data_IF_245014406535
#
_entry.id   IF_245014406535
#
_cell.length_a   1.000
_cell.length_b   1.000
_cell.length_c   1.000
_cell.angle_alpha   90.00
_cell.angle_beta   90.00
_cell.angle_gamma   90.00
#
_symmetry.space_group_name_H-M   'P 1'
#
loop_
_entity.id
_entity.type
_entity.pdbx_description
1 polymer ?
#
# COMPACT_ATOMS: atom_id res chain seq x y z
N UNK A 1 -13.41 4.23 -8.20
CA UNK A 1 -13.01 3.04 -7.96
C UNK A 1 -11.46 2.35 -6.57
N UNK A 2 -10.83 3.81 -6.80
CA UNK A 2 -9.72 4.04 -5.33
C UNK A 2 -10.58 3.58 -4.07
N UNK A 3 -11.48 4.20 -3.63
CA UNK A 3 -12.22 3.52 -2.06
C UNK A 3 -12.96 2.77 -2.48
N UNK A 4 -13.20 1.46 -3.24
CA UNK A 4 -13.83 0.49 -3.07
C UNK A 4 -12.45 -0.32 -2.45
N UNK A 5 -11.55 -0.09 -3.51
CA UNK A 5 -10.27 -0.88 -3.07
C UNK A 5 -9.35 -0.51 -1.86
N UNK A 6 -9.91 0.74 -1.38
CA UNK A 6 -9.57 1.02 0.08
C UNK A 6 -10.35 0.45 1.23
N UNK A 7 -11.61 0.01 1.55
CA UNK A 7 -12.72 -0.28 1.58
C UNK A 7 -12.30 -2.02 1.60
N UNK A 8 -12.21 -2.11 0.81
CA UNK A 8 -12.02 -4.12 0.55
C UNK A 8 -10.52 -4.44 1.29
N UNK A 9 -9.47 -3.60 1.20
CA UNK A 9 -8.15 -3.94 1.78
C UNK A 9 -8.48 -3.82 3.56
N UNK A 10 -9.27 -2.07 3.58
CA UNK A 10 -9.34 -1.92 5.01
C UNK A 10 -10.40 -3.18 5.75
N UNK A 11 -11.26 -4.05 5.20
CA UNK A 11 -11.98 -5.21 5.61
C UNK A 11 -10.48 -6.17 6.15
N UNK A 12 -9.99 -6.69 5.38
CA UNK A 12 -8.74 -7.49 5.44
C UNK A 12 -8.24 -6.95 6.72
N UNK A 13 -7.75 -5.83 6.03
CA UNK A 13 -6.83 -5.60 7.80
C UNK A 13 -7.29 -5.92 9.17
N UNK A 14 -8.68 -5.30 8.93
CA UNK A 14 -9.45 -5.30 10.71
C UNK A 14 -9.65 -6.82 10.51
N UNK A 15 -9.16 -7.80 9.47
CA UNK A 15 -9.22 -9.11 9.86
C UNK A 15 -7.99 -10.14 10.44
N UNK A 16 -6.92 -9.04 9.89
CA UNK A 16 -5.34 -9.29 10.17
C UNK A 16 -5.01 -10.29 8.81
N UNK A 17 -5.84 -10.30 8.18
CA UNK A 17 -5.89 -11.65 6.26
C UNK A 17 -5.11 -10.52 5.85
N UNK A 18 -4.76 -11.33 4.89
CA UNK A 18 -4.10 -10.37 3.54
C UNK A 18 -5.34 -10.60 2.68
N UNK A 19 -5.49 -9.80 1.59
CA UNK A 19 -6.97 -10.11 0.55
C UNK A 19 -5.90 -11.14 -0.44
N UNK A 20 -7.21 -11.73 -1.25
CA UNK A 20 -6.55 -13.09 -1.71
C UNK A 20 -5.73 -12.77 -3.33
N UNK A 21 -5.96 -11.23 -3.37
CA UNK A 21 -4.75 -10.77 -4.58
C UNK A 21 -3.56 -10.92 -4.42
N UNK A 22 -3.16 -10.51 -2.91
CA UNK A 22 -1.98 -10.43 -2.25
C UNK A 22 -1.80 -11.50 -2.38
N UNK A 23 -2.25 -12.52 -1.55
CA UNK A 23 -1.94 -13.51 -0.85
C UNK A 23 -1.82 -14.94 -2.54
N UNK A 24 -2.50 -14.96 -3.12
CA UNK A 24 -2.43 -15.96 -4.47
C UNK A 24 -0.33 -15.51 -5.42
N UNK A 25 -0.07 -14.76 -5.01
CA UNK A 25 1.04 -14.07 -5.25
C UNK A 25 2.35 -14.98 -4.16
N UNK A 26 2.71 -15.82 -4.76
CA UNK A 26 3.72 -16.70 -3.75
C UNK A 26 4.49 -15.89 -2.44
N UNK A 27 5.02 -14.86 -3.44
CA UNK A 27 6.25 -13.33 -2.92
C UNK A 27 5.14 -12.72 -1.32
N UNK A 28 3.95 -13.07 -1.26
CA UNK A 28 3.33 -12.21 -0.43
C UNK A 28 3.10 -13.16 1.12
N UNK A 29 3.70 -14.42 0.92
CA UNK A 29 3.34 -16.01 1.96
C UNK A 29 4.30 -14.86 3.68
N UNK A 30 3.71 -14.42 4.49
CA UNK A 30 3.87 -14.44 5.40
C UNK A 30 4.33 -12.52 5.46
N UNK A 31 2.98 -11.46 5.08
CA UNK A 31 3.38 -10.07 5.14
C UNK A 31 1.69 -9.87 5.86
N UNK A 32 1.75 -9.29 6.28
CA UNK A 32 0.53 -8.18 7.23
C UNK A 32 0.33 -6.88 6.93
N UNK A 33 -0.87 -6.37 6.82
CA UNK A 33 -1.34 -4.69 6.59
C UNK A 33 -0.84 -4.20 7.71
N UNK A 34 -0.65 -2.91 7.45
CA UNK A 34 0.19 -2.36 8.50
C UNK A 34 -1.30 -2.17 9.36
N UNK A 35 -0.65 -2.33 10.61
CA UNK A 35 -1.59 -2.43 11.96
C UNK A 35 -2.43 -1.18 12.39
N UNK A 36 -1.69 -0.18 12.70
CA UNK A 36 -1.77 1.52 12.86
C UNK A 36 -2.30 2.27 12.20
N UNK A 37 -3.99 2.06 11.67
CA UNK A 37 -4.50 2.66 10.55
C UNK A 37 -4.82 4.25 11.08
N UNK A 38 -4.10 4.84 12.43
CA UNK A 38 -4.52 6.34 12.35
C UNK A 38 -3.05 6.84 11.71
N UNK A 39 -1.90 5.94 11.51
CA UNK A 39 -0.31 6.00 11.04
C UNK A 39 -0.95 6.10 9.94
N UNK A 40 -1.51 5.01 9.35
CA UNK A 40 -1.96 4.76 7.63
C UNK A 40 -2.71 5.83 7.30
N UNK A 41 -3.72 6.56 8.00
CA UNK A 41 -4.57 7.87 7.34
C UNK A 41 -3.86 9.13 7.33
N UNK A 42 -2.94 9.44 7.68
CA UNK A 42 -2.23 10.16 7.90
C UNK A 42 -1.11 10.21 6.97
N UNK A 43 -0.67 8.75 6.78
CA UNK A 43 -0.30 8.45 5.57
C UNK A 43 -0.57 9.11 4.09
N UNK A 44 -1.64 8.37 4.37
CA UNK A 44 -2.82 8.52 2.37
C UNK A 44 -3.42 9.99 2.82
N UNK A 45 -2.85 11.14 3.46
CA UNK A 45 -3.73 12.52 3.26
C UNK A 45 -2.59 12.73 2.49
N UNK A 46 -2.90 13.59 1.73
CA UNK A 46 -2.11 14.46 0.94
C UNK A 46 -1.86 15.88 1.52
N UNK A 47 -3.26 15.89 2.60
CA UNK A 47 -2.47 17.64 2.78
C UNK A 47 -1.68 16.86 4.23
N UNK A 48 -1.49 16.42 4.80
CA UNK A 48 -0.52 15.46 5.88
C UNK A 48 0.59 14.93 5.41
N UNK A 49 0.51 13.55 5.00
CA UNK A 49 1.43 13.01 4.28
C UNK A 49 2.53 12.13 5.01
N UNK A 50 3.54 12.00 4.33
CA UNK A 50 4.46 11.72 4.66
C UNK A 50 5.51 12.77 4.54
N UNK A 51 5.82 13.39 5.58
CA UNK A 51 7.03 14.79 4.92
C UNK A 51 8.35 14.13 5.71
N UNK A 52 9.38 14.29 5.03
CA UNK A 52 11.03 14.05 5.49
C UNK A 52 12.03 15.23 4.81
N UNK A 53 12.20 15.84 6.19
CA UNK A 53 13.55 17.17 4.89
C UNK A 53 14.69 16.72 5.83
N UNK A 54 15.23 17.13 4.24
CA UNK A 54 16.97 17.16 4.53
C UNK A 54 17.31 18.32 5.51
N UNK A 55 19.19 17.89 5.93
CA UNK A 55 19.44 18.91 6.70
C UNK A 55 19.83 20.17 5.58
N UNK A 56 19.69 19.89 4.32
CA UNK A 56 19.70 21.30 3.54
C UNK A 56 18.38 21.91 3.34
N UNK A 57 17.20 21.48 3.49
CA UNK A 57 16.28 22.39 3.71
C UNK A 57 15.48 21.81 2.52
N UNK A 58 15.59 20.69 1.60
CA UNK A 58 14.59 20.53 0.69
C UNK A 58 13.56 19.13 1.60
N UNK A 59 12.52 19.31 1.41
CA UNK A 59 11.17 18.31 1.85
C UNK A 59 10.89 17.67 0.70
N UNK A 60 10.80 16.55 1.06
CA UNK A 60 9.95 15.07 0.40
C UNK A 60 8.57 15.07 1.13
N UNK A 61 7.47 15.28 0.28
CA UNK A 61 6.49 14.68 0.57
C UNK A 61 5.72 14.07 -0.18
N UNK A 62 4.48 13.46 0.67
CA UNK A 62 3.72 12.53 -0.38
C UNK A 62 2.98 11.51 0.24
N UNK A 63 1.86 11.06 -0.44
CA UNK A 63 0.78 10.23 0.28
C UNK A 63 1.14 8.67 -0.52
N UNK A 64 0.74 7.68 0.22
CA UNK A 64 0.52 6.61 -0.07
C UNK A 64 -0.54 5.57 0.10
N UNK A 65 -1.07 4.96 -0.69
CA UNK A 65 -2.51 4.38 -0.99
C UNK A 65 -2.48 3.31 0.80
N UNK A 66 -1.39 2.42 0.65
CA UNK A 66 -1.57 1.14 1.73
C UNK A 66 0.08 0.78 2.14
N UNK A 67 0.35 0.26 3.07
CA UNK A 67 1.72 -0.42 3.44
C UNK A 67 1.38 -1.95 4.26
N UNK A 68 2.36 -2.80 3.55
CA UNK A 68 2.73 -3.75 4.12
C UNK A 68 3.54 -4.00 4.90
N UNK A 69 3.48 -4.95 5.67
CA UNK A 69 4.84 -5.42 6.80
C UNK A 69 5.03 -6.71 6.88
N UNK A 70 6.32 -6.93 6.16
CA UNK A 70 7.44 -8.21 6.30
C UNK A 70 7.84 -8.25 7.13
N UNK A 71 8.20 -8.33 8.63
CA UNK A 71 9.02 -8.77 9.72
C UNK A 71 9.70 -7.53 10.16
N UNK A 72 10.97 -6.93 9.34
CA UNK A 72 11.54 -5.41 10.05
C UNK A 72 11.42 -4.93 8.52
N UNK A 73 10.64 -4.74 7.42
CA UNK A 73 10.33 -4.54 6.29
C UNK A 73 8.95 -3.64 6.46
N UNK A 74 9.44 -2.74 5.71
CA UNK A 74 7.77 -1.78 5.66
C UNK A 74 7.89 -1.91 3.73
N UNK A 75 6.51 -1.91 3.14
CA UNK A 75 6.34 -2.21 1.21
C UNK A 75 5.33 -1.10 1.10
N UNK A 76 5.65 -0.59 0.50
CA UNK A 76 4.44 0.84 -0.24
C UNK A 76 3.71 0.10 -0.95
N UNK A 77 2.46 0.18 -0.99
CA UNK A 77 1.44 -0.11 -2.30
C UNK A 77 0.86 0.74 -3.01
N UNK A 78 0.75 0.97 -4.22
CA UNK A 78 0.23 1.94 -4.60
C UNK A 78 -0.48 1.42 -5.85
N UNK A 79 -1.92 1.52 -5.69
CA UNK A 79 -2.59 1.03 -6.42
C UNK A 79 -3.18 1.68 -7.97
N UNK A 80 -2.58 0.98 -8.73
CA UNK A 80 -3.16 1.31 -10.26
C UNK A 80 -4.18 0.78 -10.71
N UNK A 81 -5.51 1.37 -10.71
CA UNK A 81 -6.80 0.99 -11.57
C UNK A 81 -6.14 1.20 -12.94
N UNK A 82 -6.30 0.01 -14.18
CA UNK A 82 -5.97 0.20 -15.32
C UNK A 82 -7.20 -0.50 -15.74
N UNK A 83 -7.75 0.59 -17.13
CA UNK A 83 -9.07 0.29 -17.62
C UNK A 83 -9.26 -0.97 -18.58
N UNK A 84 -7.65 -1.90 -18.59
CA UNK A 84 -7.93 -2.99 -19.23
C UNK A 84 -7.23 -4.10 -18.39
N UNK A 85 -7.71 -5.35 -18.43
CA UNK A 85 -7.60 -6.59 -17.87
C UNK A 85 -6.01 -6.49 -18.26
N UNK A 86 -4.99 -7.37 -17.35
CA UNK A 86 -3.82 -8.00 -17.38
C UNK A 86 -3.81 -8.65 -18.41
N UNK A 87 -3.34 -8.66 -19.46
CA UNK A 87 -2.86 -9.90 -20.42
C UNK A 87 -1.62 -10.50 -19.79
N UNK A 88 -1.56 -11.56 -19.36
CA UNK A 88 -0.58 -12.63 -19.04
C UNK A 88 0.66 -12.54 -18.92
N UNK A 89 1.39 -11.50 -19.89
CA UNK A 89 2.88 -11.42 -20.48
C UNK A 89 3.29 -10.26 -20.88
N UNK A 90 3.52 -9.66 -19.62
CA UNK A 90 3.75 -7.97 -19.54
C UNK A 90 5.41 -8.59 -18.37
N UNK A 91 5.86 -8.94 -18.29
CA UNK A 91 7.60 -9.14 -17.32
C UNK A 91 8.21 -9.05 -18.35
N UNK A 92 8.00 -9.07 -19.65
CA UNK A 92 9.39 -9.24 -20.14
C UNK A 92 9.63 -8.29 -21.64
N UNK A 93 10.01 -7.04 -21.12
CA UNK A 93 10.77 -6.10 -21.86
C UNK A 93 12.13 -5.32 -20.94
#
# INVERSE_FOLDING_TARGET
MDKILKIHFDKFRDKGQLPPELCENDNCKNMKLFDDKEKLKIWQSNFKGISWTDKKGNELHGAVDNILVKGKKLIVLDYKTRGYALKDDTAEH
#
